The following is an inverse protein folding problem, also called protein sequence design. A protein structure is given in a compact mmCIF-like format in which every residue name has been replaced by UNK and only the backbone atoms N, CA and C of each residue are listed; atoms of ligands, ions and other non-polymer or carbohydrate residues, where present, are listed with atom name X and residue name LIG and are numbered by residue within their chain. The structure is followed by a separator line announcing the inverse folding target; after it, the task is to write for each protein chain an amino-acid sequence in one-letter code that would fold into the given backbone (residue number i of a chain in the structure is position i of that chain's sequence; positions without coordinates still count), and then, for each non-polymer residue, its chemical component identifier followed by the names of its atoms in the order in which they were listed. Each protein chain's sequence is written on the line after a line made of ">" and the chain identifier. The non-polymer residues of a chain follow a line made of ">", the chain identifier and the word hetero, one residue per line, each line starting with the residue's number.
data_IF_531187182883
#
_entry.id   IF_531187182883
#
_cell.length_a   1.000
_cell.length_b   1.000
_cell.length_c   1.000
_cell.angle_alpha   90.00
_cell.angle_beta   90.00
_cell.angle_gamma   90.00
#
_symmetry.space_group_name_H-M   'P 1'
#
loop_
_entity.id
_entity.type
_entity.pdbx_description
1 polymer ?
#
# COMPACT_ATOMS: atom_id res chain seq x y z
N UNK A 1 6.84 12.77 -23.64
CA UNK A 1 6.00 10.95 -23.81
C UNK A 1 5.42 10.72 -25.51
N UNK A 2 5.89 11.49 -26.18
CA UNK A 2 6.42 11.56 -27.70
C UNK A 2 7.85 10.72 -27.88
N UNK A 3 8.51 10.93 -27.04
CA UNK A 3 10.06 10.79 -26.95
C UNK A 3 10.37 8.76 -27.08
N UNK A 4 9.31 8.18 -26.27
CA UNK A 4 9.42 6.81 -26.52
C UNK A 4 9.04 5.99 -27.52
N UNK A 5 8.10 6.87 -27.84
CA UNK A 5 7.25 6.07 -29.26
C UNK A 5 8.16 6.50 -30.29
N UNK A 6 8.77 7.61 -30.52
CA UNK A 6 9.92 8.03 -31.35
C UNK A 6 11.01 7.30 -31.59
N UNK A 7 11.24 7.07 -29.91
CA UNK A 7 12.93 6.16 -29.73
C UNK A 7 12.84 4.61 -30.71
N UNK A 8 11.12 4.44 -30.04
CA UNK A 8 10.95 2.65 -30.35
C UNK A 8 10.54 2.58 -31.91
N UNK A 9 10.24 3.32 -32.55
CA UNK A 9 9.80 3.54 -33.81
C UNK A 9 11.70 3.57 -34.97
N UNK A 10 12.48 4.39 -34.49
CA UNK A 10 13.98 4.82 -34.71
C UNK A 10 14.46 3.47 -34.64
N UNK A 11 14.23 2.68 -33.44
CA UNK A 11 15.11 1.60 -33.32
C UNK A 11 14.73 0.64 -33.99
N UNK A 12 13.21 0.20 -34.21
CA UNK A 12 12.33 -0.40 -35.19
C UNK A 12 12.76 -0.68 -36.63
N UNK A 13 13.17 0.45 -37.44
CA UNK A 13 13.96 1.14 -38.46
C UNK A 13 15.10 0.64 -38.45
N UNK A 14 16.22 0.42 -37.60
CA UNK A 14 17.70 0.20 -37.42
C UNK A 14 17.66 -1.65 -37.14
N UNK A 15 16.82 -1.92 -36.29
CA UNK A 15 16.94 -3.46 -35.71
C UNK A 15 15.98 -4.44 -36.44
N UNK A 16 15.37 -3.67 -37.64
CA UNK A 16 14.26 -4.56 -38.08
C UNK A 16 13.10 -5.53 -36.51
N UNK A 17 11.70 -5.59 -36.85
CA UNK A 17 10.82 -5.98 -35.63
C UNK A 17 9.38 -4.73 -36.54
N UNK A 18 8.25 -5.25 -36.35
CA UNK A 18 7.12 -4.58 -36.66
C UNK A 18 7.05 -3.99 -35.40
N UNK A 19 6.82 -2.69 -34.96
CA UNK A 19 6.65 -1.69 -34.67
C UNK A 19 4.87 -2.06 -34.27
N UNK A 20 4.06 -1.68 -33.09
CA UNK A 20 2.70 -2.19 -32.60
C UNK A 20 2.89 -0.73 -31.33
N UNK A 21 2.19 -0.01 -31.92
CA UNK A 21 1.24 0.69 -31.35
C UNK A 21 0.45 0.32 -30.03
N UNK A 22 0.58 0.33 -28.85
CA UNK A 22 -0.47 -0.66 -27.69
C UNK A 22 -1.30 0.76 -27.59
N UNK A 23 -3.12 0.87 -27.91
CA UNK A 23 -3.78 1.09 -27.88
C UNK A 23 -3.60 1.70 -26.54
N UNK A 24 -3.86 3.21 -26.10
CA UNK A 24 -4.46 4.01 -25.38
C UNK A 24 -5.92 3.50 -24.05
N UNK A 25 -5.89 2.29 -24.11
CA UNK A 25 -7.15 1.36 -23.77
C UNK A 25 -6.58 1.64 -22.54
N UNK A 26 -5.35 1.43 -21.46
CA UNK A 26 -5.16 1.55 -20.43
C UNK A 26 -5.37 3.57 -19.82
N UNK A 27 -6.15 3.63 -20.75
CA UNK A 27 -6.71 5.19 -19.59
C UNK A 27 -7.47 4.56 -18.02
N UNK A 28 -7.22 4.35 -17.08
CA UNK A 28 -7.87 3.58 -16.21
C UNK A 28 -8.20 5.13 -15.66
N UNK A 29 -9.87 5.26 -14.99
CA UNK A 29 -10.28 5.96 -14.79
C UNK A 29 -9.99 6.96 -13.56
N UNK A 30 -8.76 7.00 -13.60
CA UNK A 30 -7.67 7.46 -12.45
C UNK A 30 -7.21 8.68 -13.06
N UNK A 31 -7.78 9.92 -12.70
CA UNK A 31 -6.98 11.08 -13.17
C UNK A 31 -5.38 11.17 -14.05
N UNK A 32 -5.75 11.65 -15.00
CA UNK A 32 -5.09 11.54 -16.29
C UNK A 32 -3.76 12.06 -16.09
N UNK A 33 -3.38 12.83 -15.03
CA UNK A 33 -2.60 14.26 -14.02
C UNK A 33 -1.45 12.98 -13.50
N UNK A 34 -1.99 11.87 -12.99
CA UNK A 34 -1.23 10.99 -12.08
C UNK A 34 -0.55 10.00 -11.98
N UNK A 35 -0.68 9.11 -13.41
CA UNK A 35 -0.19 7.80 -13.60
C UNK A 35 -0.22 7.98 -15.29
N UNK A 36 1.66 8.59 -15.60
CA UNK A 36 1.85 8.15 -17.17
C UNK A 36 2.33 6.30 -16.96
N UNK A 37 1.43 5.55 -17.72
CA UNK A 37 1.60 4.01 -18.62
C UNK A 37 1.78 4.51 -20.10
N UNK A 38 3.18 3.83 -20.35
CA UNK A 38 3.21 3.86 -21.65
C UNK A 38 3.75 2.35 -21.83
N UNK A 39 3.51 1.69 -22.72
CA UNK A 39 4.16 0.59 -23.62
C UNK A 39 4.39 0.78 -25.14
N UNK A 40 5.22 0.15 -25.47
CA UNK A 40 5.43 -0.36 -27.15
C UNK A 40 6.04 -1.44 -27.28
N UNK A 41 5.64 -2.10 -28.28
CA UNK A 41 5.86 -3.38 -28.99
C UNK A 41 6.74 -3.43 -29.92
N UNK A 42 7.79 -4.13 -30.13
CA UNK A 42 8.31 -5.00 -30.98
C UNK A 42 8.81 -6.24 -31.22
N UNK A 43 7.27 -6.69 -32.79
CA UNK A 43 7.71 -8.06 -32.84
C UNK A 43 8.24 -8.60 -33.98
N UNK A 44 8.67 -9.90 -33.64
CA UNK A 44 9.98 -10.01 -33.94
C UNK A 44 9.26 -11.57 -34.40
N UNK A 45 9.52 -12.44 -35.98
CA UNK A 45 9.23 -13.38 -36.43
C UNK A 45 8.83 -14.94 -34.80
N UNK A 46 9.83 -14.75 -33.85
CA UNK A 46 9.86 -15.80 -32.98
C UNK A 46 9.61 -15.41 -31.40
N UNK A 47 9.53 -14.02 -31.31
CA UNK A 47 9.31 -13.33 -30.39
C UNK A 47 9.16 -12.19 -29.84
N UNK A 48 8.61 -11.07 -28.85
CA UNK A 48 8.26 -10.06 -28.99
C UNK A 48 9.22 -9.19 -27.98
N UNK A 49 9.29 -8.13 -28.29
CA UNK A 49 10.15 -6.89 -27.32
C UNK A 49 9.04 -6.24 -26.83
N UNK A 50 9.22 -5.79 -25.45
CA UNK A 50 8.07 -5.27 -24.63
C UNK A 50 9.17 -3.70 -24.17
N UNK A 51 8.57 -2.67 -24.78
CA UNK A 51 9.24 -1.59 -23.91
C UNK A 51 8.01 -0.90 -23.06
N UNK A 52 8.41 -0.79 -21.20
CA UNK A 52 7.77 -0.21 -20.48
C UNK A 52 7.60 0.79 -19.71
N UNK A 53 7.05 2.48 -19.91
CA UNK A 53 7.31 3.35 -18.85
C UNK A 53 6.56 3.51 -18.26
N UNK A 54 6.78 3.97 -16.97
CA UNK A 54 5.84 3.82 -15.92
C UNK A 54 6.29 5.08 -14.76
N UNK A 55 5.25 5.79 -14.53
CA UNK A 55 5.65 7.13 -13.86
C UNK A 55 4.06 7.44 -12.51
N UNK A 56 4.74 6.76 -11.63
CA UNK A 56 3.40 6.92 -10.25
C UNK A 56 3.77 8.13 -10.11
N UNK A 57 2.64 9.12 -9.72
CA UNK A 57 2.24 10.02 -8.88
C UNK A 57 3.09 11.46 -9.62
N UNK A 58 3.74 12.41 -8.39
CA UNK A 58 4.45 13.19 -8.61
C UNK A 58 5.78 12.85 -9.39
N UNK A 59 5.95 13.02 -10.58
CA UNK A 59 7.30 12.67 -10.76
C UNK A 59 9.01 12.55 -10.08
N UNK A 60 8.86 10.72 -10.03
CA UNK A 60 9.83 11.02 -8.49
C UNK A 60 11.14 10.54 -9.27
N UNK A 61 12.12 10.56 -9.06
CA UNK A 61 13.58 9.93 -9.63
C UNK A 61 13.16 8.14 -9.29
N UNK A 62 12.59 7.57 -7.81
CA UNK A 62 12.27 6.26 -7.79
C UNK A 62 11.27 5.46 -8.89
N UNK A 63 10.23 6.31 -9.15
CA UNK A 63 8.69 6.01 -9.61
C UNK A 63 8.58 6.38 -11.21
N UNK A 64 10.04 7.21 -11.86
CA UNK A 64 9.80 6.95 -13.31
C UNK A 64 10.53 6.11 -13.90
N UNK A 65 10.34 5.39 -14.17
CA UNK A 65 11.12 4.10 -14.57
C UNK A 65 10.57 3.39 -15.99
N UNK A 66 12.12 2.98 -17.11
CA UNK A 66 11.49 2.21 -18.27
C UNK A 66 12.40 0.70 -18.43
N UNK A 67 11.39 -0.06 -18.38
CA UNK A 67 11.68 -1.65 -18.42
C UNK A 67 11.72 -1.94 -19.74
N UNK A 68 12.38 -3.36 -20.28
CA UNK A 68 11.95 -3.90 -20.82
C UNK A 68 12.44 -5.46 -20.76
N UNK A 69 11.17 -6.14 -21.85
CA UNK A 69 11.03 -7.21 -21.29
C UNK A 69 10.62 -7.94 -22.67
N UNK A 70 10.86 -9.05 -22.72
CA UNK A 70 11.07 -9.81 -23.85
C UNK A 70 9.82 -10.92 -23.68
N UNK A 71 8.75 -11.36 -24.65
CA UNK A 71 7.55 -12.44 -24.74
C UNK A 71 8.09 -13.31 -25.53
N UNK A 72 8.73 -14.47 -25.24
CA UNK A 72 8.99 -15.92 -25.32
C UNK A 72 7.78 -16.64 -26.63
N UNK A 73 7.08 -15.80 -26.84
CA UNK A 73 5.80 -15.88 -27.93
C UNK A 73 5.67 -14.93 -28.67
N UNK A 74 5.16 -14.48 -29.74
CA UNK A 74 4.82 -13.66 -30.50
C UNK A 74 3.19 -13.03 -30.21
N UNK A 75 2.48 -13.98 -29.68
CA UNK A 75 1.55 -14.32 -29.81
C UNK A 75 0.53 -13.66 -28.32
N UNK A 76 1.37 -12.96 -27.53
CA UNK A 76 1.07 -12.18 -26.04
C UNK A 76 0.74 -13.62 -24.89
N UNK A 77 0.65 -14.75 -25.36
CA UNK A 77 0.54 -16.42 -24.44
C UNK A 77 1.43 -16.59 -23.56
N UNK A 78 2.81 -16.35 -23.73
CA UNK A 78 4.19 -16.44 -23.37
C UNK A 78 4.52 -15.51 -22.05
N UNK A 79 4.95 -16.00 -21.61
CA UNK A 79 5.91 -15.50 -19.88
C UNK A 79 6.51 -14.19 -20.32
N UNK A 80 6.18 -13.08 -19.83
CA UNK A 80 7.25 -11.81 -20.13
C UNK A 80 8.86 -11.92 -19.22
N UNK A 81 9.62 -11.96 -19.78
CA UNK A 81 10.87 -12.08 -19.08
C UNK A 81 11.58 -10.98 -19.25
N UNK A 82 12.29 -10.32 -18.17
CA UNK A 82 12.97 -9.43 -18.36
C UNK A 82 14.61 -9.19 -18.95
N UNK A 83 14.51 -8.25 -19.72
CA UNK A 83 15.86 -8.25 -20.67
C UNK A 83 17.08 -8.88 -19.94
N UNK A 84 17.53 -8.10 -18.76
CA UNK A 84 18.56 -8.59 -18.23
C UNK A 84 18.94 -10.50 -17.31
N UNK A 85 17.38 -10.80 -17.29
CA UNK A 85 17.31 -12.43 -16.95
C UNK A 85 17.57 -13.49 -17.97
N UNK A 86 17.29 -12.76 -19.27
CA UNK A 86 17.05 -13.39 -20.41
C UNK A 86 18.24 -13.38 -20.89
N UNK A 87 18.96 -12.26 -20.95
CA UNK A 87 20.80 -12.47 -21.64
C UNK A 87 21.16 -13.27 -20.64
N UNK A 88 21.26 -13.27 -18.98
CA UNK A 88 21.67 -14.24 -17.99
C UNK A 88 21.66 -15.61 -18.68
N UNK A 89 20.47 -15.99 -19.14
CA UNK A 89 20.17 -17.57 -19.83
C UNK A 89 20.50 -17.70 -20.82
N UNK A 90 20.77 -16.80 -21.26
CA UNK A 90 21.73 -16.82 -22.77
C UNK A 90 23.12 -17.22 -22.32
N UNK A 91 24.00 -17.16 -21.26
CA UNK A 91 25.25 -17.01 -20.98
C UNK A 91 25.69 -15.40 -21.15
N UNK A 92 25.19 -14.80 -21.11
CA UNK A 92 25.53 -13.01 -21.55
C UNK A 92 25.54 -11.96 -20.18
N UNK A 93 26.70 -11.98 -19.97
CA UNK A 93 27.30 -10.86 -18.81
C UNK A 93 26.87 -9.55 -19.22
N UNK A 94 25.72 -8.87 -18.32
CA UNK A 94 25.22 -7.62 -18.71
C UNK A 94 25.40 -6.94 -17.20
N UNK A 95 26.17 -5.75 -17.08
CA UNK A 95 25.92 -5.19 -15.72
C UNK A 95 25.05 -4.16 -15.98
N UNK A 96 23.45 -4.62 -16.18
CA UNK A 96 22.77 -3.61 -15.88
C UNK A 96 21.23 -4.23 -15.06
N UNK A 97 20.30 -2.92 -14.87
CA UNK A 97 19.21 -3.32 -13.91
C UNK A 97 17.89 -4.31 -14.99
N UNK A 98 16.96 -4.48 -14.27
CA UNK A 98 15.67 -4.67 -14.80
C UNK A 98 15.04 -3.42 -15.17
N UNK A 99 15.40 -2.39 -15.17
CA UNK A 99 14.93 -1.48 -15.65
C UNK A 99 15.32 0.07 -15.16
N UNK A 100 15.58 0.99 -15.96
CA UNK A 100 16.26 2.20 -16.25
C UNK A 100 15.36 3.44 -15.25
N UNK A 101 16.05 3.60 -13.92
CA UNK A 101 14.68 4.68 -12.83
C UNK A 101 15.66 6.35 -13.50
N UNK A 102 14.32 7.16 -12.83
CA UNK A 102 15.09 8.39 -13.33
C UNK A 102 14.59 9.14 -14.69
N UNK A 103 13.89 8.43 -14.93
CA UNK A 103 13.35 9.64 -16.28
C UNK A 103 12.22 10.26 -16.16
N UNK A 104 12.93 11.63 -16.06
CA UNK A 104 12.19 12.83 -15.69
C UNK A 104 11.59 13.51 -16.96
N UNK A 105 12.15 13.53 -17.70
CA UNK A 105 11.91 14.26 -19.08
C UNK A 105 12.49 13.60 -20.48
N UNK A 106 11.99 14.18 -21.74
CA UNK A 106 12.36 13.56 -22.83
C UNK A 106 13.68 13.05 -23.02
N UNK A 107 15.07 13.86 -22.33
CA UNK A 107 15.95 13.72 -22.62
C UNK A 107 16.47 12.81 -21.76
N UNK A 108 15.94 12.44 -20.48
CA UNK A 108 16.60 10.75 -19.82
C UNK A 108 15.51 9.70 -20.63
N UNK A 109 14.60 9.68 -20.97
CA UNK A 109 13.64 8.56 -21.96
C UNK A 109 14.68 8.02 -22.67
N UNK A 110 15.20 9.18 -23.81
CA UNK A 110 16.31 9.14 -25.15
C UNK A 110 17.18 8.64 -24.76
N UNK A 111 17.80 8.59 -23.47
CA UNK A 111 19.00 8.34 -22.73
C UNK A 111 18.90 6.88 -22.26
N UNK A 112 18.00 6.35 -21.33
CA UNK A 112 17.91 5.20 -20.66
C UNK A 112 16.96 4.55 -21.92
N UNK A 113 16.32 4.98 -23.16
CA UNK A 113 15.80 4.03 -24.49
C UNK A 113 17.79 3.71 -25.33
N UNK A 114 18.36 4.74 -25.30
CA UNK A 114 20.01 4.08 -25.80
C UNK A 114 20.05 3.28 -25.23
N UNK A 115 20.26 3.18 -23.94
CA UNK A 115 21.06 2.37 -22.82
C UNK A 115 20.59 0.97 -23.26
N UNK A 116 19.38 0.83 -23.27
CA UNK A 116 18.82 -0.56 -23.33
C UNK A 116 18.00 -1.45 -24.71
N UNK A 117 18.19 0.07 -25.12
CA UNK A 117 18.36 -0.72 -27.44
C UNK A 117 19.77 -0.66 -27.09
N UNK A 118 20.81 -0.11 -27.24
CA UNK A 118 21.78 -0.73 -27.40
C UNK A 118 22.54 -2.25 -26.77
N UNK A 119 21.89 -2.47 -25.45
CA UNK A 119 21.74 -3.55 -25.15
C UNK A 119 21.14 -4.91 -26.41
N UNK A 120 20.34 -4.50 -26.48
CA UNK A 120 18.80 -5.43 -27.22
C UNK A 120 19.69 -5.55 -28.61
N UNK A 121 19.82 -4.09 -29.28
CA UNK A 121 20.33 -4.22 -30.68
C UNK A 121 21.47 -5.39 -30.46
N UNK A 122 22.44 -5.19 -29.62
CA UNK A 122 24.24 -5.89 -30.00
C UNK A 122 23.54 -7.33 -29.78
N UNK A 123 22.74 -7.88 -29.24
CA UNK A 123 22.17 -8.89 -28.49
C UNK A 123 20.79 -9.56 -29.42
N UNK A 124 20.57 -9.07 -30.51
CA UNK A 124 19.20 -9.15 -31.23
C UNK A 124 19.35 -10.99 -31.67
N UNK A 125 20.53 -10.68 -32.57
CA UNK A 125 21.00 -12.10 -33.28
C UNK A 125 20.34 -13.48 -32.25
N UNK A 126 21.28 -13.41 -31.23
CA UNK A 126 21.58 -14.35 -30.38
C UNK A 126 20.10 -14.57 -29.94
N UNK A 127 19.69 -13.61 -29.44
CA UNK A 127 18.18 -13.64 -29.15
C UNK A 127 17.06 -14.81 -30.15
N UNK A 128 17.02 -13.72 -31.37
CA UNK A 128 16.22 -14.66 -32.76
C UNK A 128 16.65 -15.54 -32.60
N UNK A 129 18.35 -16.14 -32.43
CA UNK A 129 18.75 -17.44 -32.85
C UNK A 129 18.07 -18.45 -31.61
N UNK A 130 18.23 -18.12 -30.30
CA UNK A 130 17.85 -19.04 -29.04
C UNK A 130 16.45 -19.36 -29.23
N UNK A 131 15.08 -18.38 -29.18
CA UNK A 131 14.17 -18.10 -29.36
C UNK A 131 13.51 -18.53 -30.73
N UNK A 132 14.30 -18.39 -31.32
CA UNK A 132 13.87 -19.40 -32.73
C UNK A 132 13.77 -20.81 -32.90
N UNK A 133 14.54 -21.62 -31.90
CA UNK A 133 14.34 -22.96 -31.56
C UNK A 133 13.54 -23.27 -30.29
N UNK A 134 13.30 -24.10 -30.24
CA UNK A 134 12.21 -24.71 -29.81
C UNK A 134 13.23 -25.42 -28.22
N UNK A 135 13.84 -26.24 -28.26
CA UNK A 135 14.93 -26.29 -27.68
C UNK A 135 15.82 -25.20 -26.99
N UNK A 136 16.16 -24.03 -27.86
CA UNK A 136 16.52 -23.35 -27.01
C UNK A 136 15.67 -21.69 -26.13
N UNK A 137 14.08 -22.16 -26.57
CA UNK A 137 13.01 -21.65 -25.80
C UNK A 137 12.75 -22.05 -24.24
N UNK A 138 12.54 -23.58 -24.36
CA UNK A 138 12.46 -24.70 -23.57
C UNK A 138 13.37 -24.48 -22.35
N UNK A 139 14.65 -24.09 -22.89
CA UNK A 139 15.96 -24.06 -22.18
C UNK A 139 15.26 -22.66 -21.28
N UNK A 140 15.68 -21.90 -21.71
CA UNK A 140 15.49 -20.09 -21.33
C UNK A 140 14.03 -20.02 -20.70
N UNK A 141 13.14 -21.37 -20.79
CA UNK A 141 11.40 -20.64 -19.88
C UNK A 141 12.05 -22.07 -18.45
N UNK A 142 12.87 -22.91 -18.62
CA UNK A 142 13.28 -23.83 -17.47
C UNK A 142 13.69 -23.26 -16.56
N UNK A 143 15.05 -22.25 -16.66
CA UNK A 143 15.24 -21.32 -16.45
C UNK A 143 15.03 -20.47 -15.67
N UNK A 144 14.11 -19.63 -16.26
CA UNK A 144 13.11 -18.52 -15.62
C UNK A 144 12.48 -19.51 -14.43
N UNK A 145 11.37 -20.23 -15.01
CA UNK A 145 10.78 -20.60 -13.87
C UNK A 145 11.58 -21.34 -12.42
N UNK A 146 12.21 -22.17 -12.42
CA UNK A 146 13.44 -22.76 -11.94
C UNK A 146 13.91 -21.62 -10.77
N UNK A 147 14.10 -20.11 -11.33
CA UNK A 147 14.53 -19.06 -10.56
C UNK A 147 13.26 -18.54 -9.70
N UNK A 148 12.47 -18.08 -10.67
CA UNK A 148 11.17 -17.84 -9.68
C UNK A 148 11.08 -18.75 -8.53
N UNK A 149 10.39 -19.86 -8.46
CA UNK A 149 10.59 -21.23 -7.83
C UNK A 149 11.56 -20.94 -6.71
N UNK A 150 12.97 -20.86 -6.93
CA UNK A 150 13.72 -20.62 -5.65
C UNK A 150 13.29 -19.02 -4.78
N UNK A 151 13.37 -18.29 -5.78
CA UNK A 151 13.00 -16.94 -5.11
C UNK A 151 11.55 -16.73 -4.34
N UNK A 152 10.55 -17.71 -5.17
CA UNK A 152 9.08 -17.24 -3.92
C UNK A 152 9.16 -18.43 -3.15
N UNK A 153 9.98 -19.46 -3.42
CA UNK A 153 9.77 -20.96 -2.51
C UNK A 153 8.45 -21.85 -2.78
N UNK A 154 8.27 -21.79 -3.80
CA UNK A 154 7.12 -22.24 -4.48
C UNK A 154 6.53 -22.66 -5.66
N UNK A 155 6.44 -23.92 -6.27
CA UNK A 155 6.63 -24.70 -7.70
C UNK A 155 5.72 -23.15 -8.73
N UNK A 156 6.91 -22.78 -9.18
CA UNK A 156 6.05 -21.77 -10.71
C UNK A 156 6.26 -22.74 -11.89
N UNK A 157 5.38 -22.41 -12.88
CA UNK A 157 5.15 -23.39 -14.01
C UNK A 157 4.70 -22.38 -15.28
N UNK A 158 4.71 -22.73 -16.29
CA UNK A 158 3.44 -22.30 -17.37
C UNK A 158 1.80 -22.04 -16.59
N UNK A 159 1.53 -22.66 -15.83
CA UNK A 159 0.10 -22.09 -15.77
C UNK A 159 -0.19 -21.23 -14.69
N UNK A 160 1.04 -20.87 -13.62
CA UNK A 160 0.76 -19.75 -12.51
C UNK A 160 2.21 -18.67 -13.16
N UNK A 161 3.01 -18.75 -13.58
CA UNK A 161 4.03 -17.98 -13.64
C UNK A 161 3.61 -16.41 -13.75
N UNK A 162 2.42 -15.92 -14.48
CA UNK A 162 1.74 -14.36 -14.89
C UNK A 162 1.88 -14.47 -13.24
N UNK A 163 0.85 -14.83 -12.53
CA UNK A 163 1.15 -14.04 -11.12
C UNK A 163 2.19 -13.62 -10.27
N UNK A 164 3.12 -14.37 -10.72
CA UNK A 164 4.50 -14.11 -10.43
C UNK A 164 5.14 -12.82 -11.16
N UNK A 165 5.15 -12.74 -12.48
CA UNK A 165 6.04 -12.20 -13.63
C UNK A 165 5.32 -10.98 -13.82
N UNK A 166 4.06 -10.26 -12.99
CA UNK A 166 3.44 -9.16 -12.96
C UNK A 166 4.59 -8.32 -12.58
N UNK A 167 5.66 -7.36 -13.82
CA UNK A 167 6.76 -6.82 -13.43
C UNK A 167 6.70 -5.60 -12.51
N UNK A 168 5.32 -4.87 -11.93
CA UNK A 168 5.64 -4.09 -10.96
C UNK A 168 6.10 -4.73 -9.38
N UNK A 169 5.63 -6.34 -9.48
CA UNK A 169 6.58 -6.89 -7.86
C UNK A 169 7.81 -6.70 -8.11
N UNK A 170 8.12 -7.22 -9.01
CA UNK A 170 9.92 -7.55 -9.61
C UNK A 170 10.90 -6.55 -9.28
N UNK A 171 10.21 -5.08 -10.35
CA UNK A 171 10.50 -3.71 -10.53
C UNK A 171 10.62 -3.17 -9.01
N UNK A 172 9.74 -2.88 -8.24
CA UNK A 172 9.68 -2.77 -6.93
C UNK A 172 10.63 -3.20 -6.01
N UNK A 173 10.84 -4.48 -6.03
CA UNK A 173 11.73 -5.46 -4.91
C UNK A 173 13.22 -4.99 -5.05
N UNK A 174 13.53 -5.40 -6.90
CA UNK A 174 14.84 -4.80 -6.93
C UNK A 174 15.32 -3.33 -7.51
N UNK A 175 14.67 -2.56 -7.34
CA UNK A 175 14.73 -1.13 -7.55
C UNK A 175 16.45 -0.80 -6.67
N UNK A 176 17.43 -1.39 -6.94
CA UNK A 176 18.20 -1.01 -6.19
C UNK A 176 19.04 -0.01 -6.28
N UNK A 177 18.84 0.81 -5.19
CA UNK A 177 19.69 2.06 -4.66
C UNK A 177 21.29 1.17 -5.09
N UNK A 178 21.47 0.77 -4.95
CA UNK A 178 22.87 -0.29 -5.37
C UNK A 178 22.74 0.48 -7.24
N UNK A 179 22.23 0.10 -8.31
CA UNK A 179 22.25 0.76 -9.88
C UNK A 179 22.25 2.01 -9.72
N UNK A 180 21.35 2.83 -8.98
CA UNK A 180 21.42 4.46 -8.92
C UNK A 180 22.90 4.83 -8.87
N UNK A 181 23.35 4.43 -7.20
CA UNK A 181 24.94 4.93 -7.20
C UNK A 181 25.61 4.59 -8.05
N UNK A 182 25.54 3.23 -9.13
CA UNK A 182 26.32 2.72 -10.22
C UNK A 182 26.29 3.68 -11.10
N UNK A 183 25.06 4.46 -11.69
CA UNK A 183 25.09 5.51 -12.60
C UNK A 183 25.66 6.50 -12.51
N UNK A 184 25.09 7.05 -11.06
CA UNK A 184 25.72 8.22 -10.38
C UNK A 184 27.41 8.39 -10.17
N UNK A 185 27.93 7.21 -10.43
CA UNK A 185 29.49 7.26 -10.14
C UNK A 185 29.93 6.72 -9.02
N UNK A 186 29.11 6.70 -7.85
CA UNK A 186 29.39 5.74 -6.48
C UNK A 186 29.44 4.44 -6.76
N UNK A 187 30.43 4.03 -7.59
CA UNK A 187 30.62 2.28 -7.66
C UNK A 187 31.15 1.43 -6.49
N UNK A 188 31.56 2.46 -5.21
CA UNK A 188 32.29 1.21 -4.36
C UNK A 188 30.89 1.27 -3.31
N UNK A 189 29.66 2.58 -3.25
CA UNK A 189 28.31 2.22 -2.45
C UNK A 189 27.42 1.46 -3.05
N UNK A 190 27.54 1.42 -4.57
CA UNK A 190 27.04 0.48 -5.38
C UNK A 190 26.94 -1.20 -5.05
N UNK A 191 28.74 -1.72 -4.88
CA UNK A 191 29.03 -3.16 -4.62
C UNK A 191 28.53 -3.12 -3.36
N UNK A 192 28.76 -2.25 -2.38
CA UNK A 192 28.56 -2.51 -0.86
C UNK A 192 26.81 -2.79 -0.63
N UNK A 193 25.80 -1.66 -1.53
CA UNK A 193 24.33 -2.00 -1.59
C UNK A 193 24.34 -3.65 -1.80
N UNK A 194 24.87 -3.88 -3.32
CA UNK A 194 24.00 -5.19 -3.81
C UNK A 194 24.84 -6.28 -3.12
N UNK A 195 26.02 -6.26 -2.17
CA UNK A 195 26.40 -7.22 -1.50
C UNK A 195 25.78 -7.41 -0.45
N UNK A 196 24.33 -6.15 0.14
CA UNK A 196 23.71 -6.77 1.06
C UNK A 196 22.61 -7.18 1.08
N UNK A 197 21.81 -7.21 -0.03
CA UNK A 197 20.66 -7.54 -0.82
C UNK A 197 21.05 -9.36 -0.73
N UNK A 198 19.87 -9.92 0.24
CA UNK A 198 19.87 -11.40 0.87
C UNK A 198 19.33 -12.29 -0.11
N UNK A 199 18.95 -12.35 -1.20
CA UNK A 199 18.47 -12.78 -1.88
C UNK A 199 18.82 -12.14 -3.63
N UNK A 200 19.81 -12.72 -4.23
CA UNK A 200 20.49 -12.03 -5.32
C UNK A 200 19.69 -13.48 -7.05
N UNK A 201 18.97 -12.93 -7.68
CA UNK A 201 19.05 -13.42 -8.93
C UNK A 201 20.28 -13.45 -9.65
N UNK A 202 20.50 -15.06 -10.32
CA UNK A 202 21.68 -15.19 -11.86
C UNK A 202 22.09 -14.13 -12.21
N UNK A 203 21.56 -13.05 -12.49
CA UNK A 203 22.26 -11.69 -13.35
C UNK A 203 22.67 -10.68 -12.36
N UNK A 204 22.16 -10.41 -10.72
CA UNK A 204 22.55 -9.63 -10.59
C UNK A 204 23.72 -10.43 -9.58
N UNK A 205 23.92 -11.07 -9.36
CA UNK A 205 25.20 -12.58 -9.33
C UNK A 205 26.24 -11.63 -9.97
N UNK A 206 26.26 -11.80 -11.43
CA UNK A 206 27.11 -11.75 -11.98
C UNK A 206 27.59 -10.36 -12.58
N UNK A 207 26.33 -9.62 -12.14
CA UNK A 207 26.73 -8.11 -12.37
C UNK A 207 27.51 -7.32 -11.02
N UNK A 208 27.37 -8.00 -9.56
CA UNK A 208 28.25 -8.29 -8.61
C UNK A 208 29.30 -8.20 -9.45
N UNK A 209 29.91 -9.29 -9.62
CA UNK A 209 31.34 -9.65 -10.44
C UNK A 209 31.83 -9.10 -11.09
N UNK A 210 31.15 -8.39 -12.35
CA UNK A 210 31.36 -7.39 -13.32
C UNK A 210 32.20 -6.23 -12.12
N UNK A 211 31.21 -5.80 -11.71
CA UNK A 211 31.32 -4.59 -11.07
C UNK A 211 32.56 -4.70 -9.71
N UNK A 212 33.18 -5.52 -9.40
CA UNK A 212 34.15 -5.55 -8.39
C UNK A 212 35.22 -6.24 -8.82
N UNK A 213 35.36 -6.65 -10.63
CA UNK A 213 36.35 -7.00 -11.35
C UNK A 213 36.56 -5.30 -12.26
N UNK A 214 36.22 -4.32 -11.80
CA UNK A 214 36.34 -3.09 -12.44
C UNK A 214 35.49 -3.08 -14.24
N UNK A 215 35.20 -4.44 -14.35
CA UNK A 215 34.14 -4.37 -15.87
C UNK A 215 32.84 -3.30 -15.72
N UNK A 216 33.10 -1.93 -16.16
CA UNK A 216 32.05 -1.10 -16.62
C UNK A 216 31.11 -1.27 -17.83
N UNK A 217 29.88 -1.14 -17.65
CA UNK A 217 29.41 -1.04 -18.91
C UNK A 217 29.62 0.75 -19.13
N UNK A 218 30.60 0.80 -20.48
CA UNK A 218 30.79 2.28 -20.67
C UNK A 218 29.24 2.77 -20.46
N UNK A 219 29.73 4.18 -19.56
CA UNK A 219 28.36 5.13 -19.41
C UNK A 219 28.32 6.15 -20.42
N UNK A 220 27.08 5.17 -21.32
CA UNK A 220 26.35 6.04 -22.37
C UNK A 220 26.04 7.56 -21.64
N UNK A 221 26.26 8.27 -21.96
CA UNK A 221 26.00 9.96 -22.07
C UNK A 221 25.10 9.82 -20.77
N UNK A 222 24.31 9.88 -19.49
CA UNK A 222 23.08 9.42 -18.80
C UNK A 222 23.28 10.48 -18.17
N UNK A 223 23.29 12.05 -19.06
CA UNK A 223 23.09 13.53 -18.02
C UNK A 223 22.08 13.78 -17.65
N UNK A 224 21.37 13.36 -18.50
CA UNK A 224 18.94 13.92 -17.84
C UNK A 224 19.42 12.81 -17.03
N UNK A 225 19.59 11.99 -16.88
CA UNK A 225 19.78 10.56 -15.35
C UNK A 225 20.19 11.25 -14.76
N UNK A 226 21.05 11.49 -15.06
CA UNK A 226 22.23 12.12 -13.57
C UNK A 226 21.85 13.46 -13.13
N UNK A 227 21.77 14.24 -13.70
CA UNK A 227 20.16 15.42 -13.75
C UNK A 227 19.68 15.05 -12.44
N UNK A 228 18.66 14.22 -12.74
CA UNK A 228 17.89 14.03 -11.47
C UNK A 228 18.41 12.86 -10.59
N UNK A 229 19.72 11.97 -10.67
CA UNK A 229 20.39 11.63 -9.44
C UNK A 229 21.26 12.67 -9.11
N UNK A 230 21.45 13.73 -9.55
CA UNK A 230 22.25 14.60 -8.43
C UNK A 230 21.75 15.21 -7.40
N UNK A 231 20.23 14.96 -7.44
CA UNK A 231 19.09 15.26 -6.44
C UNK A 231 19.47 13.98 -5.41
N UNK A 232 19.27 12.22 -5.94
CA UNK A 232 18.77 11.55 -5.13
C UNK A 232 20.57 11.62 -3.99
N UNK A 233 21.41 11.55 -4.74
CA UNK A 233 22.88 11.33 -4.45
C UNK A 233 23.08 12.44 -3.15
N UNK A 234 22.70 13.67 -2.96
CA UNK A 234 22.41 15.17 -2.05
C UNK A 234 21.94 14.77 -1.43
N UNK A 235 20.56 14.04 -1.24
CA UNK A 235 20.08 13.16 -0.59
C UNK A 235 20.35 12.14 0.95
N UNK A 236 21.47 11.50 0.17
CA UNK A 236 21.98 10.11 0.98
C UNK A 236 20.95 9.17 1.12
N UNK A 237 19.89 8.97 0.31
CA UNK A 237 18.84 8.17 0.57
C UNK A 237 19.62 6.53 0.06
N UNK A 238 20.34 6.49 -0.19
CA UNK A 238 20.93 5.32 -0.43
C UNK A 238 20.84 4.16 1.09
N UNK A 239 20.44 4.40 1.82
CA UNK A 239 20.11 4.14 2.84
C UNK A 239 19.26 4.79 4.14
N UNK A 240 17.94 5.08 4.09
CA UNK A 240 16.98 5.90 4.95
C UNK A 240 17.94 6.14 6.39
N UNK A 241 18.25 7.36 6.30
CA UNK A 241 18.50 7.53 7.87
C UNK A 241 18.15 7.04 9.30
N UNK A 242 18.46 6.64 9.80
CA UNK A 242 18.55 5.77 10.81
C UNK A 242 17.50 7.19 11.70
N UNK A 243 18.14 8.37 11.67
CA UNK A 243 17.81 9.08 12.95
C UNK A 243 16.30 9.84 11.98
N UNK A 244 16.29 10.13 10.74
CA UNK A 244 15.07 10.20 9.66
C UNK A 244 13.66 9.12 10.56
N UNK A 245 14.04 7.96 10.68
CA UNK A 245 13.00 7.18 10.84
C UNK A 245 12.78 7.32 12.34
N UNK A 246 13.96 7.52 13.55
CA UNK A 246 13.44 7.73 14.91
C UNK A 246 12.50 9.41 15.02
N UNK A 247 13.30 9.92 14.51
CA UNK A 247 12.39 11.48 14.73
C UNK A 247 11.20 11.29 14.26
N UNK A 248 10.17 10.98 12.98
CA UNK A 248 9.52 10.43 12.38
C UNK A 248 8.69 9.72 12.99
N UNK A 249 9.56 8.76 13.84
CA UNK A 249 8.36 7.50 14.72
C UNK A 249 8.21 8.86 16.25
N UNK A 250 9.42 9.00 16.70
CA UNK A 250 8.98 9.46 17.80
C UNK A 250 8.56 10.83 18.38
N UNK A 251 8.05 11.30 16.95
CA UNK A 251 7.27 12.56 16.33
C UNK A 251 5.44 11.82 16.39
N UNK A 252 5.41 10.71 15.70
CA UNK A 252 3.99 10.03 15.68
C UNK A 252 3.81 9.47 16.63
N UNK A 253 4.23 9.09 17.62
CA UNK A 253 4.08 8.47 19.38
C UNK A 253 3.99 9.86 19.90
N UNK A 254 4.26 11.08 19.84
CA UNK A 254 4.42 11.86 21.25
C UNK A 254 2.79 12.67 20.36
N UNK A 255 2.25 12.89 18.81
CA UNK A 255 1.83 13.06 18.41
C UNK A 255 0.26 12.51 18.70
N UNK A 256 0.85 11.09 18.70
CA UNK A 256 -0.91 9.98 18.99
C UNK A 256 -0.79 10.38 20.37
N UNK A 257 0.02 10.59 21.46
CA UNK A 257 -0.06 10.74 22.72
C UNK A 257 -0.99 12.03 22.80
N UNK A 258 -0.22 13.18 22.08
CA UNK A 258 -1.13 14.48 21.79
C UNK A 258 -2.41 14.77 22.17
N UNK A 259 -3.37 14.17 20.54
CA UNK A 259 -4.25 13.94 19.64
C UNK A 259 -4.97 12.73 20.71
N UNK A 260 -4.65 11.87 21.93
CA UNK A 260 -5.61 11.01 22.78
C UNK A 260 -6.15 12.30 23.35
N UNK A 261 -5.32 13.42 24.06
CA UNK A 261 -6.23 14.28 25.21
C UNK A 261 -7.29 14.50 24.83
N UNK A 262 -7.62 15.49 23.32
CA UNK A 262 -8.83 16.28 22.62
C UNK A 262 -10.10 15.53 22.50
N UNK A 263 -9.67 13.69 21.95
CA UNK A 263 -10.49 12.73 21.71
C UNK A 263 -11.13 12.15 22.96
N UNK A 264 -9.95 11.87 23.63
CA UNK A 264 -10.86 11.37 25.05
C UNK A 264 -11.59 12.26 25.63
N UNK A 265 -10.91 13.50 26.01
CA UNK A 265 -11.89 14.80 26.46
C UNK A 265 -12.98 14.63 25.81
N UNK A 266 -13.22 14.80 24.78
CA UNK A 266 -14.70 15.26 23.87
C UNK A 266 -15.18 13.74 23.77
N UNK A 267 -14.63 12.76 24.21
CA UNK A 267 -15.77 11.48 24.64
C UNK A 267 -16.18 11.54 26.05
N UNK A 268 -15.52 11.87 27.20
CA UNK A 268 -15.68 12.32 28.21
C UNK A 268 -16.97 13.39 28.55
N UNK A 269 -16.76 14.45 27.87
CA UNK A 269 -17.86 15.31 27.83
C UNK A 269 -19.28 14.96 26.93
N UNK A 270 -18.93 14.06 26.37
CA UNK A 270 -20.26 13.58 25.69
C UNK A 270 -21.16 12.89 26.72
N UNK A 271 -19.97 12.14 27.24
CA UNK A 271 -20.44 10.52 27.94
C UNK A 271 -21.23 11.94 29.43
N UNK A 272 -20.55 12.61 29.85
CA UNK A 272 -20.80 12.97 31.23
C UNK A 272 -22.58 14.30 30.64
N UNK A 273 -22.77 14.63 29.29
CA UNK A 273 -23.84 15.28 29.37
C UNK A 273 -24.99 14.13 29.10
N UNK A 274 -25.02 13.27 28.39
CA UNK A 274 -25.87 11.90 28.17
C UNK A 274 -26.29 11.08 29.11
N UNK A 275 -25.17 11.03 30.67
CA UNK A 275 -25.59 10.26 31.36
C UNK A 275 -26.37 10.88 32.35
N UNK A 276 -26.47 12.47 32.05
CA UNK A 276 -27.47 13.42 33.22
C UNK A 276 -28.75 12.76 33.08
N UNK A 277 -29.43 12.56 34.43
CA UNK A 277 -30.49 11.80 34.62
C UNK A 277 -30.34 10.22 34.13
N UNK A 278 -29.74 9.61 33.62
CA UNK A 278 -29.65 8.31 33.18
C UNK A 278 -29.39 7.52 34.18
N UNK A 279 -30.14 6.30 34.84
CA UNK A 279 -30.17 5.35 35.98
C UNK A 279 -28.98 4.35 35.84
N UNK A 280 -29.37 3.76 34.20
CA UNK A 280 -28.42 2.65 34.18
C UNK A 280 -27.70 3.27 32.28
N UNK A 281 -26.69 3.15 32.17
CA UNK A 281 -25.91 3.45 30.71
C UNK A 281 -24.96 1.91 30.75
N UNK A 282 -25.32 2.10 29.15
CA UNK A 282 -24.82 0.93 28.51
C UNK A 282 -24.50 0.84 27.30
N UNK A 283 -23.15 0.15 27.19
CA UNK A 283 -22.34 0.16 25.96
C UNK A 283 -21.12 1.23 25.60
N UNK A 284 -21.25 2.53 26.16
CA UNK A 284 -20.56 3.88 25.55
C UNK A 284 -18.90 3.48 26.00
N UNK A 285 -18.46 2.15 26.91
CA UNK A 285 -16.87 2.46 27.39
C UNK A 285 -16.29 1.57 26.70
N UNK A 286 -16.93 0.68 26.12
CA UNK A 286 -16.35 -0.07 24.40
C UNK A 286 -15.72 0.71 23.68
N UNK A 287 -15.84 2.01 23.44
CA UNK A 287 -15.72 3.10 22.48
C UNK A 287 -14.54 3.70 22.76
N UNK A 288 -14.17 3.89 23.77
CA UNK A 288 -13.18 4.42 24.20
C UNK A 288 -11.78 4.27 23.74
N UNK A 289 -11.75 2.46 23.45
CA UNK A 289 -10.45 2.55 21.89
C UNK A 289 -10.44 3.16 20.82
N UNK A 290 -11.84 3.81 20.32
CA UNK A 290 -11.76 3.99 18.86
C UNK A 290 -11.07 5.64 19.48
N UNK A 291 -11.56 6.29 20.65
CA UNK A 291 -10.63 7.89 20.69
C UNK A 291 -9.27 7.26 20.46
N UNK A 292 -8.14 6.40 20.88
CA UNK A 292 -6.99 6.33 20.64
C UNK A 292 -6.90 5.52 19.23
N UNK A 293 -7.61 5.02 18.66
CA UNK A 293 -7.60 4.47 17.05
C UNK A 293 -7.66 6.18 16.41
N UNK A 294 -8.55 6.95 16.65
CA UNK A 294 -8.73 8.03 15.93
C UNK A 294 -7.22 9.39 16.27
N UNK A 295 -6.87 9.08 17.46
CA UNK A 295 -5.79 9.56 17.72
C UNK A 295 -5.06 9.21 17.01
N UNK A 296 -4.79 7.95 16.60
CA UNK A 296 -3.57 7.22 16.12
C UNK A 296 -3.71 7.70 14.30
N UNK A 297 -4.60 7.94 13.66
CA UNK A 297 -4.69 8.00 12.80
C UNK A 297 -4.72 9.80 12.13
N UNK A 298 -4.69 10.49 13.27
CA UNK A 298 -4.78 11.94 13.02
C UNK A 298 -3.25 12.15 13.09
N UNK A 299 -2.64 11.25 13.96
CA UNK A 299 -1.21 11.34 14.13
C UNK A 299 -0.49 11.30 12.77
N UNK A 300 -0.59 10.26 12.01
CA UNK A 300 0.15 9.90 10.85
C UNK A 300 0.82 11.21 10.07
N UNK A 301 -0.09 11.46 9.47
CA UNK A 301 0.14 12.67 8.55
C UNK A 301 0.18 14.25 9.21
N UNK A 302 -0.15 14.45 10.62
CA UNK A 302 0.63 15.22 11.27
C UNK A 302 2.39 15.33 11.57
N UNK A 303 2.34 13.97 11.56
CA UNK A 303 3.93 13.60 12.16
C UNK A 303 4.97 14.05 10.96
N UNK A 304 4.01 13.68 9.69
CA UNK A 304 5.04 14.41 8.71
C UNK A 304 5.41 15.98 8.50
N UNK A 305 4.62 16.62 8.99
CA UNK A 305 5.10 18.11 9.31
C UNK A 305 5.98 18.36 10.85
N UNK A 306 5.64 17.46 11.23
CA UNK A 306 6.12 17.70 12.43
C UNK A 306 7.58 17.34 12.51
N UNK A 307 7.81 15.96 12.06
CA UNK A 307 9.02 15.25 11.54
C UNK A 307 9.81 16.46 11.17
N UNK A 308 9.76 17.52 9.74
CA UNK A 308 10.40 18.50 9.30
C UNK A 308 10.48 19.21 9.82
N UNK A 309 9.72 19.81 10.71
CA UNK A 309 10.66 20.63 11.85
C UNK A 309 11.08 20.45 13.17
N UNK A 310 11.17 19.29 13.47
CA UNK A 310 12.19 18.76 14.42
C UNK A 310 13.24 18.42 13.86
N UNK A 311 13.37 17.81 13.09
CA UNK A 311 14.64 17.25 11.86
C UNK A 311 15.30 18.75 11.97
N UNK A 312 15.08 19.71 11.32
CA UNK A 312 15.40 20.97 11.31
C UNK A 312 15.97 22.04 12.41
N UNK A 313 15.24 21.45 13.56
CA UNK A 313 15.58 22.02 15.00
C UNK A 313 17.07 20.95 15.40
N UNK A 314 16.74 19.76 15.15
CA UNK A 314 17.93 18.72 16.17
C UNK A 314 19.35 19.01 15.18
N UNK A 315 18.67 18.74 13.73
CA UNK A 315 19.85 18.21 12.69
C UNK A 315 20.20 19.20 10.92
N UNK A 316 20.45 20.24 11.98
CA UNK A 316 20.11 21.30 10.90
C UNK A 316 21.50 21.41 9.97
N UNK A 317 22.52 20.66 9.59
CA UNK A 317 23.42 20.38 8.88
C UNK A 317 23.09 19.42 8.24
N UNK A 318 22.38 18.40 8.42
CA UNK A 318 21.57 17.77 7.56
C UNK A 318 20.18 17.55 7.19
N UNK A 319 19.64 18.69 6.93
CA UNK A 319 18.35 19.53 7.16
C UNK A 319 18.43 19.29 5.56
N UNK A 320 18.62 20.03 4.46
CA UNK A 320 19.13 20.15 2.87
C UNK A 320 18.92 18.51 2.71
N UNK A 321 19.61 17.53 3.06
CA UNK A 321 19.78 16.24 2.91
C UNK A 321 18.36 15.23 2.71
N UNK A 322 17.94 15.64 4.49
CA UNK A 322 16.49 15.37 4.04
C UNK A 322 15.64 15.65 3.30
N UNK A 323 15.58 16.58 3.51
CA UNK A 323 14.29 17.73 2.50
C UNK A 323 14.82 17.05 1.00
N UNK A 324 15.71 16.74 0.10
CA UNK A 324 16.23 16.18 -0.93
C UNK A 324 15.38 14.69 -1.47
N UNK A 325 15.64 13.94 0.38
CA UNK A 325 15.35 12.42 0.19
C UNK A 325 13.78 12.66 0.15
N UNK A 326 13.36 13.54 1.04
CA UNK A 326 11.54 13.69 1.00
C UNK A 326 11.30 14.24 -0.78
N UNK A 327 11.44 15.01 -1.37
CA UNK A 327 11.16 15.31 -2.60
C UNK A 327 11.76 14.06 -3.66
N UNK A 328 12.40 13.73 -3.22
CA UNK A 328 12.53 12.01 -3.83
C UNK A 328 11.49 10.93 -4.17
N UNK A 329 11.21 10.52 -2.75
CA UNK A 329 10.25 10.02 -2.15
C UNK A 329 8.84 10.32 -2.46
N UNK A 330 8.00 11.17 -2.22
CA UNK A 330 6.91 12.29 -1.82
C UNK A 330 7.04 12.82 -3.32
N UNK A 331 7.62 12.99 -3.94
CA UNK A 331 7.57 14.14 -5.31
C UNK A 331 7.16 15.08 -4.94
N UNK A 332 6.89 16.19 -5.98
CA UNK A 332 6.47 17.63 -5.73
C UNK A 332 5.32 17.65 -5.36
N UNK A 333 4.30 18.12 -4.74
CA UNK A 333 3.25 18.62 -4.47
C UNK A 333 2.46 17.62 -3.34
N UNK A 334 3.16 16.05 -3.18
CA UNK A 334 2.47 15.39 -1.68
C UNK A 334 2.22 16.09 -0.41
N UNK A 335 2.52 17.33 -0.24
CA UNK A 335 2.43 18.06 0.93
C UNK A 335 1.15 18.61 1.11
N UNK A 336 0.67 19.34 -0.28
CA UNK A 336 -1.00 19.17 -0.47
C UNK A 336 -1.97 18.46 -0.06
N UNK A 337 -1.62 16.79 -0.65
CA UNK A 337 -2.39 15.90 -0.69
C UNK A 337 -2.31 15.82 0.89
N UNK A 338 -1.32 15.61 1.66
CA UNK A 338 -0.99 15.29 2.62
C UNK A 338 -1.64 15.75 3.80
N UNK A 339 -1.78 17.31 3.90
CA UNK A 339 -2.76 18.05 4.22
C UNK A 339 -3.88 18.11 4.08
N UNK A 340 -4.65 17.86 3.02
CA UNK A 340 -5.73 17.74 2.97
C UNK A 340 -6.49 16.46 3.39
N UNK A 341 -5.27 15.41 3.26
CA UNK A 341 -6.48 14.18 4.18
C UNK A 341 -5.93 14.53 5.94
N UNK A 342 -4.91 15.26 6.68
CA UNK A 342 -4.96 15.27 7.49
C UNK A 342 -6.33 15.75 7.86
N UNK A 343 -7.04 17.09 7.26
CA UNK A 343 -7.94 17.80 7.21
C UNK A 343 -9.19 16.65 7.33
N UNK A 344 -9.74 16.02 6.39
CA UNK A 344 -10.55 15.43 5.91
C UNK A 344 -10.57 13.69 7.44
N UNK A 345 -9.25 13.35 7.66
CA UNK A 345 -9.28 12.64 8.79
C UNK A 345 -9.59 12.78 9.48
N UNK A 346 -9.06 14.49 10.49
CA UNK A 346 -9.14 15.10 12.10
C UNK A 346 -10.69 15.03 12.37
N UNK A 347 -11.60 15.28 10.79
CA UNK A 347 -12.68 16.23 11.14
C UNK A 347 -13.83 14.33 10.70
N UNK A 348 -13.16 13.58 10.48
CA UNK A 348 -14.14 11.88 10.45
C UNK A 348 -13.65 11.53 11.64
N UNK A 349 -12.54 12.05 12.30
CA UNK A 349 -12.48 11.47 13.37
C UNK A 349 -13.09 11.90 14.59
N UNK A 350 -13.17 13.12 14.63
CA UNK A 350 -13.75 14.30 15.77
C UNK A 350 -15.30 13.71 15.57
N UNK A 351 -15.53 13.73 14.45
CA UNK A 351 -17.27 13.14 14.15
C UNK A 351 -17.62 12.03 14.87
N UNK A 352 -17.10 10.96 14.32
CA UNK A 352 -16.56 9.52 15.03
C UNK A 352 -16.66 9.49 16.14
N UNK A 353 -15.41 10.31 17.26
CA UNK A 353 -15.16 10.14 18.59
C UNK A 353 -16.22 10.55 19.38
N UNK A 354 -17.71 11.55 18.82
CA UNK A 354 -18.67 12.08 19.04
C UNK A 354 -19.88 11.19 19.16
N UNK A 355 -19.86 10.06 17.49
CA UNK A 355 -20.84 9.24 17.40
C UNK A 355 -20.80 8.27 18.51
N UNK A 356 -19.33 7.38 18.54
CA UNK A 356 -19.17 6.61 19.36
C UNK A 356 -19.30 6.55 21.17
N UNK A 357 -19.27 7.73 21.61
CA UNK A 357 -19.35 8.49 22.90
C UNK A 357 -20.48 8.42 22.69
N UNK A 358 -21.30 8.57 21.87
CA UNK A 358 -22.88 8.10 22.00
C UNK A 358 -23.74 7.14 22.06
N UNK A 359 -22.80 6.36 21.25
CA UNK A 359 -23.55 4.83 21.03
C UNK A 359 -23.79 4.22 22.55
N UNK A 360 -25.10 3.61 22.48
CA UNK A 360 -25.61 2.68 23.18
C UNK A 360 -26.92 2.89 24.01
N UNK A 361 -27.08 2.10 25.34
CA UNK A 361 -28.57 2.18 25.70
C UNK A 361 -28.70 2.88 26.91
N UNK A 362 -29.38 4.00 26.80
CA UNK A 362 -29.51 4.91 28.28
C UNK A 362 -30.71 4.56 28.78
N UNK A 363 -30.71 4.00 30.46
CA UNK A 363 -32.40 3.89 31.23
C UNK A 363 -32.51 5.14 31.81
N UNK A 364 -33.15 5.75 31.75
CA UNK A 364 -34.16 6.82 32.57
C UNK A 364 -35.14 7.04 33.47
N UNK A 365 -35.36 7.13 34.23
CA UNK A 365 -36.40 7.21 34.93
C UNK A 365 -38.21 7.23 34.12
N UNK A 366 -38.07 8.21 33.24
CA UNK A 366 -39.13 7.84 32.19
C UNK A 366 -39.03 6.95 30.93
N UNK A 367 -38.42 6.69 30.42
CA UNK A 367 -38.18 5.47 29.88
C UNK A 367 -36.75 5.20 29.38
N UNK A 368 -36.66 5.02 28.06
CA UNK A 368 -35.18 4.80 27.67
C UNK A 368 -34.66 5.29 26.35
N UNK A 369 -33.39 5.52 25.79
CA UNK A 369 -32.92 5.81 24.84
C UNK A 369 -31.86 4.90 24.25
N UNK A 370 -32.39 4.64 22.95
CA UNK A 370 -32.17 3.86 22.48
C UNK A 370 -30.80 4.21 21.08
N UNK A 371 -29.12 4.44 21.25
CA UNK A 371 -28.69 5.04 20.13
C UNK A 371 -27.92 3.82 19.98
N UNK A 372 -28.48 2.81 19.07
CA UNK A 372 -27.68 1.67 18.93
C UNK A 372 -27.54 1.86 17.09
N UNK A 373 -28.15 2.41 16.81
CA UNK A 373 -28.17 2.87 15.65
C UNK A 373 -26.83 4.36 15.12
N UNK A 374 -25.67 3.97 14.72
CA UNK A 374 -24.92 4.88 14.19
C UNK A 374 -24.93 5.84 13.83
N UNK A 375 -26.08 6.19 13.29
CA UNK A 375 -26.13 7.47 12.27
C UNK A 375 -26.98 8.61 13.13
N UNK A 376 -27.83 7.90 14.19
CA UNK A 376 -28.43 8.83 15.00
C UNK A 376 -27.58 9.58 15.97
N UNK A 377 -27.08 10.88 16.09
CA UNK A 377 -26.64 11.52 17.28
C UNK A 377 -26.94 11.55 18.57
N UNK A 378 -27.97 11.19 18.44
CA UNK A 378 -28.96 11.72 19.68
C UNK A 378 -30.05 10.41 19.92
N UNK A 379 -29.87 9.53 19.40
CA UNK A 379 -30.88 8.06 19.42
C UNK A 379 -32.40 8.68 19.68
N UNK A 380 -33.22 7.13 19.68
CA UNK A 380 -34.53 7.28 19.90
C UNK A 380 -35.21 7.20 21.32
N UNK A 381 -35.95 7.72 21.48
CA UNK A 381 -36.41 7.68 23.56
C UNK A 381 -37.51 6.77 22.93
N UNK A 382 -37.95 6.04 24.00
CA UNK A 382 -39.28 5.53 24.33
C UNK A 382 -39.66 5.17 25.63
N UNK A 383 -40.56 5.34 25.67
CA UNK A 383 -41.52 4.96 26.87
C UNK A 383 -41.26 3.48 27.21
N UNK A 384 -41.15 3.16 29.01
CA UNK A 384 -41.60 1.74 29.12
C UNK A 384 -42.96 1.14 29.13
N UNK A 385 -43.72 1.90 28.42
CA UNK A 385 -44.87 1.46 28.18
C UNK A 385 -44.94 0.93 26.55
N UNK A 386 -43.69 1.50 25.60
CA UNK A 386 -43.54 0.82 24.18
C UNK A 386 -43.33 -0.80 24.59
N UNK A 387 -42.79 -1.23 25.78
CA UNK A 387 -41.74 -2.40 25.26
C UNK A 387 -43.12 -3.07 25.42
N UNK A 388 -42.71 -4.45 24.97
CA UNK A 388 -43.98 -5.45 25.18
C UNK A 388 -43.27 -6.81 26.46
N UNK A 389 -42.26 -6.91 26.06
CA UNK A 389 -41.66 -7.76 27.36
C UNK A 389 -39.75 -7.57 26.97
N UNK A 390 -39.34 -8.62 28.10
CA UNK A 390 -37.52 -8.95 28.10
C UNK A 390 -38.27 -10.43 28.33
N UNK A 391 -37.31 -11.19 27.47
CA UNK A 391 -37.21 -12.43 27.35
C UNK A 391 -35.82 -13.30 27.30
N UNK A 392 -35.56 -14.27 28.48
CA UNK A 392 -33.91 -14.31 28.16
C UNK A 392 -33.46 -15.68 27.35
N UNK A 393 -32.68 -14.96 26.29
CA UNK A 393 -31.70 -16.26 25.33
C UNK A 393 -31.03 -16.85 25.61
N UNK A 394 -30.94 -18.19 25.85
CA UNK A 394 -29.51 -18.39 26.25
C UNK A 394 -28.54 -19.05 25.34
N UNK A 395 -28.56 -18.99 23.72
CA UNK A 395 -28.05 -19.60 22.91
C UNK A 395 -28.06 -18.52 21.48
N UNK A 396 -26.81 -18.35 20.76
CA UNK A 396 -26.89 -17.74 19.90
C UNK A 396 -26.07 -18.51 18.46
N UNK A 397 -26.63 -17.96 17.41
CA UNK A 397 -26.44 -18.55 16.20
C UNK A 397 -25.23 -17.42 15.63
N UNK A 398 -24.04 -17.93 15.23
CA UNK A 398 -23.00 -17.05 14.77
C UNK A 398 -23.30 -16.69 13.33
N UNK A 399 -23.07 -15.57 12.53
CA UNK A 399 -22.81 -15.80 10.77
C UNK A 399 -22.38 -16.91 10.20
N UNK A 400 -21.76 -17.76 10.97
CA UNK A 400 -21.27 -19.38 10.21
C UNK A 400 -22.44 -20.31 10.42
N UNK A 401 -23.43 -20.34 11.36
CA UNK A 401 -24.31 -21.03 11.65
C UNK A 401 -23.71 -22.04 12.71
N UNK A 402 -23.07 -21.74 13.79
CA UNK A 402 -22.73 -22.11 14.94
C UNK A 402 -23.39 -21.53 16.09
N UNK A 403 -23.50 -22.50 16.83
CA UNK A 403 -24.47 -22.40 18.25
C UNK A 403 -23.35 -21.75 19.25
N UNK A 404 -23.48 -20.88 19.70
CA UNK A 404 -22.31 -20.12 20.81
C UNK A 404 -23.54 -20.13 22.32
N UNK A 405 -22.88 -20.19 23.22
CA UNK A 405 -23.48 -20.48 24.66
C UNK A 405 -23.25 -19.16 25.06
N UNK A 406 -23.84 -18.19 24.86
CA UNK A 406 -23.85 -16.70 25.39
C UNK A 406 -24.56 -16.32 25.78
N UNK A 407 -25.56 -16.39 26.72
CA UNK A 407 -26.44 -16.20 27.47
C UNK A 407 -27.13 -14.55 27.11
N UNK A 408 -28.45 -14.15 27.10
CA UNK A 408 -28.34 -12.81 27.09
C UNK A 408 -29.87 -11.84 27.50
N UNK A 409 -29.60 -11.01 28.05
CA UNK A 409 -31.92 -10.65 27.49
C UNK A 409 -32.43 -10.62 26.38
N UNK A 410 -33.24 -10.41 25.85
CA UNK A 410 -33.37 -9.35 24.56
C UNK A 410 -34.77 -8.60 24.94
N UNK A 411 -35.07 -7.61 24.55
CA UNK A 411 -35.99 -6.67 25.26
C UNK A 411 -36.70 -6.41 23.57
N UNK A 412 -38.36 -6.69 23.88
CA UNK A 412 -38.85 -6.67 22.59
C UNK A 412 -39.60 -5.39 22.76
N UNK A 413 -39.86 -4.94 21.75
CA UNK A 413 -40.76 -3.74 21.46
C UNK A 413 -42.11 -4.26 20.85
N UNK A 414 -43.05 -3.24 21.36
CA UNK A 414 -44.42 -3.37 20.71
C UNK A 414 -44.31 -2.82 19.68
N UNK A 415 -43.86 -2.79 18.75
CA UNK A 415 -43.51 -2.78 17.24
C UNK A 415 -42.93 -3.66 16.38
N UNK A 416 -42.33 -4.37 17.42
CA UNK A 416 -41.70 -6.29 16.67
C UNK A 416 -40.36 -5.50 16.72
N UNK A 417 -39.41 -4.70 16.76
CA UNK A 417 -37.84 -4.85 17.13
C UNK A 417 -37.38 -5.82 18.16
N UNK A 418 -36.50 -5.94 17.79
CA UNK A 418 -35.59 -6.43 19.40
C UNK A 418 -34.68 -5.77 19.41
N UNK A 419 -34.34 -5.39 20.92
CA UNK A 419 -32.73 -4.92 21.23
C UNK A 419 -32.41 -5.72 22.10
N UNK A 420 -31.28 -6.38 21.52
CA UNK A 420 -30.28 -7.98 22.23
C UNK A 420 -29.33 -6.94 23.08
N UNK A 421 -29.12 -7.16 24.33
CA UNK A 421 -28.44 -6.84 25.42
C UNK A 421 -26.99 -7.17 25.29
N UNK A 422 -26.92 -8.32 24.34
CA UNK A 422 -25.42 -9.00 24.15
C UNK A 422 -24.41 -7.86 23.57
N UNK A 423 -25.20 -7.22 22.67
CA UNK A 423 -23.99 -6.04 21.74
C UNK A 423 -23.17 -5.33 23.39
N UNK A 424 -23.52 -5.36 24.67
CA UNK A 424 -22.90 -4.73 25.71
C UNK A 424 -22.83 -6.05 26.80
N UNK A 425 -21.63 -6.12 26.48
CA UNK A 425 -21.03 -7.33 27.70
C UNK A 425 -20.91 -6.89 28.86
N UNK A 426 -21.41 -5.89 29.61
CA UNK A 426 -21.18 -4.53 30.94
C UNK A 426 -22.49 -6.13 31.50
N UNK A 427 -23.31 -7.03 30.51
CA UNK A 427 -24.12 -7.28 31.10
C UNK A 427 -24.45 -8.30 32.49
N UNK A 428 -23.07 -9.47 32.37
CA UNK A 428 -22.88 -10.33 33.55
C UNK A 428 -22.92 -9.21 34.55
N UNK A 429 -22.42 -7.82 34.86
CA UNK A 429 -22.86 -7.11 36.47
C UNK A 429 -23.78 -6.61 36.56
N UNK A 430 -24.92 -6.44 35.82
CA UNK A 430 -25.88 -5.97 35.55
C UNK A 430 -27.36 -6.66 35.07
N UNK A 431 -27.30 -7.89 34.97
CA UNK A 431 -28.15 -8.66 34.76
C UNK A 431 -29.23 -8.40 35.71
N UNK A 432 -29.38 -8.96 36.82
CA UNK A 432 -30.18 -8.88 37.22
C UNK A 432 -30.95 -7.36 37.99
N UNK A 433 -29.72 -6.62 37.96
CA UNK A 433 -30.41 -5.24 38.46
C UNK A 433 -31.04 -4.82 37.71
N UNK A 434 -30.58 -4.72 36.14
CA UNK A 434 -31.53 -4.01 35.24
C UNK A 434 -33.04 -4.67 34.89
N UNK A 435 -32.67 -6.05 34.98
CA UNK A 435 -34.45 -6.81 34.86
C UNK A 435 -34.74 -6.67 36.18
N UNK A 436 -34.78 -6.27 37.32
CA UNK A 436 -35.20 -6.14 38.68
C UNK A 436 -36.09 -4.63 38.37
N UNK A 437 -35.44 -3.45 37.78
CA UNK A 437 -35.55 -2.19 37.28
C UNK A 437 -36.66 -2.21 35.79
N UNK A 438 -36.13 -3.09 35.12
CA UNK A 438 -37.52 -3.01 33.78
C UNK A 438 -38.67 -3.70 35.00
N UNK A 439 -38.68 -4.40 35.60
CA UNK A 439 -40.12 -5.04 36.25
C UNK A 439 -40.98 -3.97 37.09
N UNK A 440 -39.64 -3.28 37.91
CA UNK A 440 -40.40 -1.92 38.42
C UNK A 440 -41.04 -1.20 37.49
N UNK A 441 -40.56 -0.76 36.64
CA UNK A 441 -41.22 0.13 35.93
C UNK A 441 -42.57 -0.34 35.12
N UNK A 442 -43.19 -1.92 35.60
CA UNK A 442 -44.27 -2.73 34.72
C UNK A 442 -43.66 -3.80 33.45
N UNK A 443 -42.61 -3.56 32.97
CA UNK A 443 -42.37 -4.00 31.75
C UNK A 443 -42.18 -5.74 32.49
N UNK A 444 -42.80 -6.77 31.79
CA UNK A 444 -43.08 -7.83 31.84
C UNK A 444 -41.38 -8.70 31.81
N UNK A 445 -40.94 -9.12 32.41
CA UNK A 445 -39.44 -9.94 32.45
C UNK A 445 -39.75 -11.15 32.64
N UNK A 446 -39.21 -12.27 31.31
CA UNK A 446 -39.44 -13.67 30.99
C UNK A 446 -37.77 -14.10 31.81
N UNK A 447 -37.24 -14.47 33.23
CA UNK A 447 -36.36 -15.14 33.72
C UNK A 447 -36.59 -16.59 33.14
N UNK A 448 -34.93 -16.80 33.43
CA UNK A 448 -34.44 -17.85 32.91
C UNK A 448 -35.16 -18.99 34.09
N UNK A 449 -35.83 -19.86 33.42
CA UNK A 449 -36.28 -21.27 33.75
C UNK A 449 -38.03 -21.29 33.67
N UNK A 450 -38.71 -19.94 33.19
CA UNK A 450 -39.84 -19.27 32.95
C UNK A 450 -40.01 -19.32 31.13
N UNK A 451 -39.58 -20.32 30.77
CA UNK A 451 -39.60 -20.44 28.96
C UNK A 451 -40.60 -21.38 28.80
N UNK A 452 -41.51 -21.42 27.86
CA UNK A 452 -42.96 -21.89 27.88
C UNK A 452 -42.30 -23.46 27.69
N UNK A 453 -42.85 -24.55 28.33
CA UNK A 453 -43.40 -25.63 28.84
C UNK A 453 -43.75 -26.17 27.44
#
# INVERSE_FOLDING_TARGET
>A
MDAMDECTKEFAQRCGGAYVELDAQYKGDEDPENLQYRRAYLTYPSFRVEFRYTAHGPLSIVNSILACTVHTDKNENGPSIPLPMLLDYCSVGVAFPLYVPGILDEEGMREAFALIGGVLEKNLPMLAETLGREDGRERVLTAYYSELSALYKTEIDENNVEWYSDGDYFMIRFCSAAFINYIAGNTETAIKQLRKTKKKLSYEQRTLVLWESGEVLEPCCLHGIRKGLSTYNKSGVAGGDKREFAVMFLSWLFLTALFSIPYVGLFFLRLAIESRGTVYLMGPMYNLPYCFLAALLSSIPASYFTSHRVYRLLFPKHYEQFLAANQVNNGKGSDKLIKGMLHVIVVCSLVGTVLFAGWGIRFREDGFVDNTDFFLPFGTHYEYADIERVYYKPDRVNAFGETLDFPSYVLVMKDGREIDFYEFDEIENYEGILTDYLAEKGVPVERDGDGPS
#
